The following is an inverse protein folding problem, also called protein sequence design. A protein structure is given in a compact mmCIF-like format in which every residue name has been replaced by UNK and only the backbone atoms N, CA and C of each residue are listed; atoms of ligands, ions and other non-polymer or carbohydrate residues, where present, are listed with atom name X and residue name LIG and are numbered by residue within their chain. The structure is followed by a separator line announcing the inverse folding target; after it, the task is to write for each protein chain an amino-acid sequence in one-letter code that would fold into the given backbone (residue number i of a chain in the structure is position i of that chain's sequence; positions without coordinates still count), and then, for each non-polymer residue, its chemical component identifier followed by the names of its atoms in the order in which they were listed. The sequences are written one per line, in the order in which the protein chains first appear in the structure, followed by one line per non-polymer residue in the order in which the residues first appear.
data_IF_878379916843
#
_entry.id   IF_878379916843
#
_cell.length_a   1.000
_cell.length_b   1.000
_cell.length_c   1.000
_cell.angle_alpha   90.00
_cell.angle_beta   90.00
_cell.angle_gamma   90.00
#
_symmetry.space_group_name_H-M   'P 1'
#
loop_
_entity.id
_entity.type
_entity.pdbx_description
1 polymer ?
#
# COMPACT_ATOMS: atom_id res chain seq x y z
N UNK A 1 2.47 12.72 42.32
CA UNK A 1 1.59 13.48 40.83
C UNK A 1 0.64 13.27 40.38
N UNK A 2 -0.47 12.74 40.44
CA UNK A 2 -1.41 11.43 39.42
C UNK A 2 -1.78 12.70 38.47
N UNK A 3 -1.29 12.41 37.76
CA UNK A 3 -0.99 13.12 36.59
C UNK A 3 -2.40 12.52 35.91
N UNK A 4 -3.64 13.13 35.31
CA UNK A 4 -4.27 12.65 34.92
C UNK A 4 -3.92 11.63 33.28
N UNK A 5 -4.34 10.55 33.15
CA UNK A 5 -4.43 9.94 32.21
C UNK A 5 -4.79 10.83 30.88
N UNK A 6 -4.35 10.14 30.31
CA UNK A 6 -4.80 10.34 28.65
C UNK A 6 -6.09 9.75 28.42
N UNK A 7 -6.96 10.16 27.18
CA UNK A 7 -8.42 9.44 26.67
C UNK A 7 -8.02 8.85 25.64
N UNK A 8 -8.81 7.88 25.10
CA UNK A 8 -8.73 7.25 24.14
C UNK A 8 -8.26 8.14 22.89
N UNK A 9 -8.78 8.99 22.64
CA UNK A 9 -8.32 9.69 21.31
C UNK A 9 -6.71 10.13 21.18
N UNK A 10 -6.51 10.82 22.31
CA UNK A 10 -5.18 10.85 22.40
C UNK A 10 -4.36 9.81 21.84
N UNK A 11 -4.69 8.47 22.63
CA UNK A 11 -3.95 7.25 22.55
C UNK A 11 -4.12 6.80 20.57
N UNK A 12 -4.96 6.81 20.50
CA UNK A 12 -5.45 6.39 18.79
C UNK A 12 -4.04 7.34 17.97
N UNK A 13 -3.86 8.69 18.69
CA UNK A 13 -3.40 9.89 17.80
C UNK A 13 -1.83 9.86 17.71
N UNK A 14 -2.06 8.79 18.89
CA UNK A 14 -0.24 8.48 19.42
C UNK A 14 0.30 7.98 18.31
N UNK A 15 -0.73 6.45 18.31
CA UNK A 15 -0.64 5.22 17.61
C UNK A 15 -0.57 5.25 16.00
N UNK A 16 -1.35 6.57 15.48
CA UNK A 16 -1.24 6.75 14.27
C UNK A 16 -0.28 7.48 13.49
N UNK A 17 0.28 8.58 14.84
CA UNK A 17 1.53 9.21 14.19
C UNK A 17 1.05 10.55 14.09
N UNK A 18 -0.34 10.49 14.58
CA UNK A 18 -1.07 12.26 14.03
C UNK A 18 -0.37 13.48 15.22
N UNK A 19 -0.11 12.76 16.16
CA UNK A 19 0.27 14.18 17.56
C UNK A 19 1.41 14.56 17.28
N UNK A 20 1.37 16.59 17.53
CA UNK A 20 2.53 16.76 17.51
C UNK A 20 4.14 16.40 17.92
N UNK A 21 5.16 16.85 18.12
CA UNK A 21 6.44 16.34 18.49
C UNK A 21 6.15 16.61 20.20
N UNK A 22 5.97 17.40 20.43
CA UNK A 22 5.79 18.02 21.85
C UNK A 22 5.06 17.04 22.73
N UNK A 23 4.12 16.89 22.05
CA UNK A 23 3.05 15.99 22.82
C UNK A 23 3.13 14.40 22.52
N UNK A 24 3.93 13.59 21.46
CA UNK A 24 4.48 12.72 21.23
C UNK A 24 5.46 12.50 22.72
N UNK A 25 6.09 12.95 22.92
CA UNK A 25 7.01 12.86 23.61
C UNK A 25 6.48 13.17 25.27
N UNK A 26 5.40 13.69 25.47
CA UNK A 26 4.97 13.86 26.56
C UNK A 26 3.93 12.40 26.96
N UNK A 27 3.65 11.55 26.37
CA UNK A 27 2.98 10.57 26.00
C UNK A 27 3.36 9.77 25.99
N UNK A 28 4.47 9.62 25.06
CA UNK A 28 5.55 8.09 25.26
C UNK A 28 6.08 8.20 27.14
N UNK A 29 6.63 9.57 27.43
CA UNK A 29 7.17 9.65 28.89
C UNK A 29 6.01 9.51 29.82
N UNK A 30 5.10 9.50 29.62
CA UNK A 30 3.56 9.11 30.35
C UNK A 30 3.15 7.58 30.65
N UNK A 31 3.50 7.04 29.11
CA UNK A 31 2.57 6.06 29.29
C UNK A 31 4.03 4.68 29.77
N UNK A 32 5.12 5.41 30.24
CA UNK A 32 5.71 4.45 30.35
C UNK A 32 6.02 4.26 31.85
N UNK A 33 5.38 5.91 32.71
CA UNK A 33 5.39 6.12 33.90
C UNK A 33 4.01 5.33 34.51
N UNK A 34 2.94 5.46 33.90
CA UNK A 34 1.56 4.85 34.31
C UNK A 34 0.66 3.50 33.57
N UNK A 35 0.60 2.87 34.57
CA UNK A 35 0.30 1.30 33.85
C UNK A 35 -1.37 1.25 33.40
N UNK A 36 -1.89 2.40 33.92
CA UNK A 36 -3.16 2.20 32.92
C UNK A 36 -2.98 2.48 31.59
N UNK A 37 -2.53 3.92 31.36
CA UNK A 37 -1.95 3.98 29.71
C UNK A 37 -0.90 3.03 29.30
N UNK A 38 -0.38 2.53 30.02
CA UNK A 38 0.29 1.54 29.21
C UNK A 38 -0.58 0.08 28.83
N UNK A 39 -1.62 -0.17 29.38
CA UNK A 39 -2.42 -1.21 29.47
C UNK A 39 -3.59 -0.86 27.84
N UNK A 40 -3.74 0.67 28.47
CA UNK A 40 -4.59 0.75 27.25
C UNK A 40 -3.92 1.24 26.29
N UNK A 41 -2.72 1.49 25.63
CA UNK A 41 -2.19 1.31 24.68
C UNK A 41 -1.67 -0.07 24.11
N UNK A 42 -1.44 -1.26 24.80
CA UNK A 42 -1.30 -2.45 24.49
C UNK A 42 -2.74 -3.24 24.28
N UNK A 43 -3.52 -2.63 24.82
CA UNK A 43 -5.15 -3.09 24.20
C UNK A 43 -5.27 -2.28 22.48
N UNK A 44 -5.10 -0.98 22.25
CA UNK A 44 -5.12 -0.53 21.31
C UNK A 44 -4.22 -1.17 19.93
N UNK A 45 -3.11 -1.40 20.15
CA UNK A 45 -2.12 -2.38 19.53
C UNK A 45 -2.74 -3.85 19.36
N UNK A 46 -3.07 -4.43 20.26
CA UNK A 46 -3.94 -5.58 19.98
C UNK A 46 -5.26 -5.57 18.87
N UNK A 47 -5.91 -5.03 19.10
CA UNK A 47 -6.95 -4.60 18.25
C UNK A 47 -6.90 -4.22 16.52
N UNK A 48 -5.60 -3.15 16.80
CA UNK A 48 -5.03 -2.85 15.52
C UNK A 48 -4.24 -4.08 14.52
N UNK A 49 -3.79 -4.88 15.86
CA UNK A 49 -3.16 -6.31 15.31
C UNK A 49 -4.33 -7.00 14.65
N UNK A 50 -5.33 -7.54 15.32
CA UNK A 50 -6.56 -7.99 14.67
C UNK A 50 -7.26 -7.39 13.34
N UNK A 51 -7.29 -6.37 13.29
CA UNK A 51 -7.97 -5.50 12.25
C UNK A 51 -7.15 -5.77 11.29
N UNK A 52 -5.44 -5.76 10.95
CA UNK A 52 -4.67 -5.69 9.97
C UNK A 52 -4.31 -7.22 9.58
N UNK A 53 -4.61 -8.19 10.69
CA UNK A 53 -4.63 -9.37 9.70
C UNK A 53 -6.18 -9.72 9.38
N UNK A 54 -7.06 -8.95 9.81
CA UNK A 54 -8.08 -9.68 8.51
C UNK A 54 -8.09 -8.91 7.26
N UNK A 55 -7.56 -7.58 7.65
CA UNK A 55 -7.11 -7.22 5.82
C UNK A 55 -6.06 -7.32 5.13
N UNK A 56 -5.38 -8.37 6.22
CA UNK A 56 -3.88 -8.56 5.19
C UNK A 56 -3.91 -9.09 3.88
N UNK A 57 -4.72 -10.12 3.54
CA UNK A 57 -5.57 -10.42 2.12
C UNK A 57 -5.91 -9.86 1.00
N UNK A 58 -7.12 -8.26 1.42
CA UNK A 58 -7.03 -7.17 0.70
C UNK A 58 -5.88 -6.87 0.58
N UNK A 59 -5.12 -6.08 1.57
CA UNK A 59 -3.85 -5.14 1.57
C UNK A 59 -2.89 -6.13 0.42
N UNK A 60 -2.59 -7.10 0.27
CA UNK A 60 -1.71 -8.03 -0.28
C UNK A 60 -2.16 -8.44 -1.20
N UNK A 61 -3.26 -8.00 -2.01
CA UNK A 61 -3.80 -7.46 -3.39
C UNK A 61 -3.21 -6.35 -3.92
N UNK A 62 -3.69 -5.30 -2.70
CA UNK A 62 -4.22 -4.04 -3.36
C UNK A 62 -2.37 -2.99 -3.02
N UNK A 63 -1.14 -3.93 -1.76
CA UNK A 63 -0.01 -3.26 -1.96
C UNK A 63 0.41 -2.93 -3.42
N UNK A 64 1.53 -1.69 -3.36
CA UNK A 64 1.68 -1.73 -4.60
C UNK A 64 2.73 -2.61 -5.11
N UNK A 65 2.25 -3.50 -6.31
CA UNK A 65 3.44 -4.38 -6.43
C UNK A 65 5.22 -4.17 -6.16
N UNK A 66 5.46 -5.41 -5.49
CA UNK A 66 7.10 -4.94 -5.26
C UNK A 66 7.68 -4.35 -6.00
N UNK A 67 7.41 -4.18 -7.31
CA UNK A 67 8.13 -3.59 -8.48
C UNK A 67 7.99 -2.38 -7.92
N UNK A 68 6.66 -1.70 -7.66
CA UNK A 68 6.29 -0.28 -7.34
C UNK A 68 7.56 -0.06 -5.74
N UNK A 69 7.65 -0.60 -4.87
CA UNK A 69 8.57 -0.59 -3.91
C UNK A 69 9.63 -0.13 -4.41
N UNK A 70 10.32 -1.34 -5.42
CA UNK A 70 11.82 -1.01 -5.81
C UNK A 70 12.01 -0.16 -6.60
N UNK A 71 11.04 0.43 -7.29
CA UNK A 71 11.24 1.88 -7.79
C UNK A 71 11.01 2.92 -7.34
N UNK A 72 10.36 3.33 -6.36
CA UNK A 72 10.72 3.89 -4.72
C UNK A 72 11.72 3.95 -4.36
N UNK A 73 12.15 2.67 -3.91
CA UNK A 73 13.15 2.71 -3.36
C UNK A 73 15.20 2.71 -3.99
N UNK A 74 14.80 2.92 -5.46
CA UNK A 74 15.83 2.84 -6.29
C UNK A 74 15.36 4.94 -6.81
N UNK A 75 14.59 5.64 -6.83
CA UNK A 75 14.13 6.73 -6.74
C UNK A 75 14.95 7.39 -5.50
N UNK A 76 14.32 6.92 -4.55
CA UNK A 76 15.10 7.12 -3.27
C UNK A 76 16.54 6.86 -3.04
N UNK A 77 17.11 6.04 -3.51
CA UNK A 77 19.02 5.45 -3.82
C UNK A 77 19.41 6.88 -4.81
N UNK A 78 18.80 6.77 -6.12
CA UNK A 78 19.51 8.17 -6.78
C UNK A 78 18.96 9.43 -6.21
N UNK A 79 18.27 9.99 -6.10
CA UNK A 79 18.48 11.22 -5.17
C UNK A 79 19.23 11.40 -4.00
N UNK A 80 19.29 10.54 -3.05
CA UNK A 80 20.61 10.38 -2.20
C UNK A 80 22.11 10.22 -2.33
N UNK A 81 22.00 9.93 -4.02
CA UNK A 81 23.85 9.67 -4.39
C UNK A 81 23.86 11.20 -5.02
N UNK A 82 22.92 11.88 -5.49
CA UNK A 82 23.54 12.98 -6.22
C UNK A 82 23.18 14.22 -5.26
N UNK A 83 22.39 14.36 -4.77
CA UNK A 83 22.01 15.87 -4.08
C UNK A 83 23.52 15.98 -3.00
N UNK A 84 23.65 15.47 -1.96
CA UNK A 84 25.02 15.33 -0.96
C UNK A 84 26.03 15.66 -1.34
N UNK A 85 26.33 15.06 -2.88
CA UNK A 85 28.14 14.84 -2.99
C UNK A 85 28.30 16.47 -3.38
N UNK A 86 27.75 17.48 -4.39
CA UNK A 86 28.20 18.69 -4.69
C UNK A 86 28.32 19.64 -2.89
N UNK A 87 27.54 19.47 -1.88
CA UNK A 87 27.01 20.04 -0.62
C UNK A 87 28.44 19.32 0.13
N UNK A 88 29.14 18.47 0.03
CA UNK A 88 29.66 18.29 1.02
C UNK A 88 31.33 17.86 -0.23
N UNK A 89 31.26 17.82 -1.59
CA UNK A 89 32.71 18.61 -2.19
C UNK A 89 32.85 19.93 -1.97
N UNK A 90 31.81 20.85 -1.97
CA UNK A 90 31.91 22.32 -1.77
C UNK A 90 32.86 22.67 -0.48
N UNK A 91 32.50 21.71 0.57
CA UNK A 91 33.20 22.23 2.12
C UNK A 91 34.41 21.27 2.19
N UNK A 92 34.71 20.38 1.21
CA UNK A 92 36.30 19.64 1.08
C UNK A 92 37.47 20.34 0.06
N UNK A 93 36.67 21.59 -0.67
CA UNK A 93 37.78 22.24 -1.51
C UNK A 93 38.58 23.11 -0.44
N UNK A 94 40.24 23.02 -0.61
CA UNK A 94 40.96 23.91 0.47
C UNK A 94 40.81 25.29 -0.13
N UNK A 95 40.52 25.93 -1.23
CA UNK A 95 40.46 27.07 -1.60
C UNK A 95 38.95 28.04 -1.51
N UNK A 96 38.13 27.54 -1.02
CA UNK A 96 37.05 28.23 -0.45
C UNK A 96 36.83 28.26 0.99
N UNK A 97 37.95 28.36 1.84
CA UNK A 97 38.34 28.23 3.34
C UNK A 97 38.13 30.37 3.49
N UNK A 98 38.85 30.69 2.22
CA UNK A 98 38.90 32.15 2.58
C UNK A 98 37.32 32.88 2.55
N UNK A 99 36.66 32.40 1.66
CA UNK A 99 34.76 33.12 1.79
C UNK A 99 34.04 32.68 2.65
N UNK A 100 34.14 31.54 3.41
CA UNK A 100 33.36 30.54 4.29
C UNK A 100 32.96 31.06 5.58
N UNK A 101 34.06 32.17 6.14
CA UNK A 101 34.40 32.77 7.56
C UNK A 101 33.35 34.10 7.05
N UNK A 102 33.05 34.78 6.12
CA UNK A 102 32.02 35.74 6.07
C UNK A 102 30.86 35.40 6.13
N UNK A 103 30.74 34.18 4.92
CA UNK A 103 29.04 33.87 5.55
C UNK A 103 28.55 33.21 7.19
N UNK A 104 29.07 32.94 7.41
CA UNK A 104 29.17 32.23 9.41
C UNK A 104 29.14 33.68 10.02
N UNK A 105 30.02 34.63 9.65
CA UNK A 105 29.92 35.87 10.15
C UNK A 105 28.70 36.73 9.90
N UNK A 106 27.92 37.04 8.49
CA UNK A 106 27.25 37.59 8.02
C UNK A 106 25.79 36.91 8.66
N UNK A 107 25.55 35.27 8.69
CA UNK A 107 24.34 34.42 9.60
C UNK A 107 24.21 34.80 10.99
N UNK A 108 25.61 34.69 11.59
CA UNK A 108 25.79 35.28 12.91
C UNK A 108 25.28 36.37 13.46
N UNK A 109 25.45 37.75 12.48
CA UNK A 109 25.05 39.19 12.81
C UNK A 109 23.61 39.20 12.52
N UNK A 110 23.18 38.55 11.33
CA UNK A 110 21.37 38.40 11.31
C UNK A 110 20.84 37.95 12.55
N UNK A 111 21.16 36.82 12.83
CA UNK A 111 20.56 35.81 14.05
C UNK A 111 20.67 36.75 15.46
N UNK A 112 22.04 37.58 15.71
CA UNK A 112 21.91 38.35 16.69
C UNK A 112 21.03 39.18 16.73
N UNK A 113 20.94 39.86 15.41
CA UNK A 113 20.48 41.45 15.29
C UNK A 113 18.58 40.96 15.11
N UNK A 114 18.24 39.70 14.68
CA UNK A 114 17.11 39.94 15.30
C UNK A 114 16.43 39.32 16.38
N UNK A 115 17.36 38.97 17.23
CA UNK A 115 17.34 38.18 19.06
C UNK A 115 16.81 39.70 19.69
N UNK A 116 16.76 40.84 19.16
CA UNK A 116 16.16 42.49 19.77
C UNK A 116 15.19 41.58 20.69
N UNK A 117 15.50 41.59 22.14
CA UNK A 117 13.77 41.32 22.70
C UNK A 117 12.84 42.27 22.60
N UNK A 118 11.95 42.39 21.68
CA UNK A 118 10.65 43.11 22.08
C UNK A 118 10.36 43.21 23.29
N UNK A 119 10.70 44.51 23.65
CA UNK A 119 10.34 44.90 25.30
C UNK A 119 8.54 45.16 25.17
N UNK A 120 7.88 44.16 26.54
CA UNK A 120 6.55 43.80 26.51
C UNK A 120 5.78 45.70 26.29
N UNK A 121 5.24 46.29 25.47
CA UNK A 121 4.90 47.43 25.58
C UNK A 121 3.36 46.74 26.17
N UNK A 122 3.01 47.24 27.42
CA UNK A 122 1.93 47.82 28.74
C UNK A 122 1.45 49.32 28.00
N UNK A 123 0.24 49.08 27.12
CA UNK A 123 -0.72 49.90 26.72
C UNK A 123 -1.67 49.64 27.05
N UNK A 124 -2.15 50.42 28.53
CA UNK A 124 -3.55 50.82 29.13
C UNK A 124 -4.51 51.43 28.01
N UNK A 125 -6.04 50.71 28.38
CA UNK A 125 -6.97 51.85 27.93
C UNK A 125 -6.82 52.51 26.99
N UNK A 126 -7.99 53.27 25.75
CA UNK A 126 -8.57 54.24 25.64
C UNK A 126 -9.38 53.76 24.58
N UNK A 127 -11.08 54.07 25.57
CA UNK A 127 -12.04 54.28 24.81
C UNK A 127 -12.45 55.02 24.27
N UNK A 128 -12.97 54.91 23.14
CA UNK A 128 -13.24 55.97 21.89
C UNK A 128 -14.89 55.03 21.60
N UNK A 129 -15.70 55.44 21.57
CA UNK A 129 -17.39 56.05 21.27
C UNK A 129 -17.22 55.77 19.48
N UNK A 130 -18.24 54.87 18.66
CA UNK A 130 -18.87 55.53 17.61
C UNK A 130 -19.43 53.99 16.99
N UNK A 131 -20.46 54.17 17.03
CA UNK A 131 -21.57 53.93 15.84
C UNK A 131 -22.11 52.66 15.64
N UNK A 132 -22.61 51.75 16.75
CA UNK A 132 -23.25 50.28 15.95
C UNK A 132 -24.11 50.60 14.90
N UNK A 133 -24.13 50.42 13.71
CA UNK A 133 -25.05 50.10 12.48
C UNK A 133 -25.27 49.49 12.61
N UNK A 134 -26.61 49.29 13.02
CA UNK A 134 -27.62 48.47 13.15
C UNK A 134 -28.08 47.03 12.13
N UNK A 135 -27.45 46.05 12.12
CA UNK A 135 -27.50 45.17 11.37
C UNK A 135 -28.97 44.19 11.58
N UNK A 136 -29.97 44.25 11.23
CA UNK A 136 -31.53 43.17 11.14
C UNK A 136 -30.92 41.81 11.29
N UNK A 137 -31.79 41.21 12.76
CA UNK A 137 -31.78 39.37 12.53
C UNK A 137 -32.14 39.02 11.31
N UNK A 138 -31.40 38.32 10.32
CA UNK A 138 -32.04 37.78 8.94
C UNK A 138 -33.00 36.40 9.89
N UNK A 139 -34.10 36.33 9.39
CA UNK A 139 -34.90 35.55 9.62
C UNK A 139 -34.68 34.10 9.36
N UNK A 140 -34.76 33.01 10.32
CA UNK A 140 -35.17 31.75 10.24
C UNK A 140 -35.91 31.35 9.38
N UNK A 141 -35.30 30.86 8.03
CA UNK A 141 -35.59 30.17 7.31
C UNK A 141 -35.96 28.72 7.23
N UNK A 142 -37.32 28.55 8.15
CA UNK A 142 -37.78 26.70 8.02
C UNK A 142 -37.31 26.36 6.45
N UNK A 143 -36.67 25.20 6.92
CA UNK A 143 -36.47 24.22 6.00
C UNK A 143 -37.04 23.11 6.36
N UNK A 144 -38.07 22.18 5.99
CA UNK A 144 -39.03 20.89 6.80
C UNK A 144 -37.99 20.32 6.25
N UNK A 145 -37.78 19.13 7.22
CA UNK A 145 -37.17 17.59 6.62
C UNK A 145 -38.67 16.48 5.99
N UNK A 146 -38.39 15.92 5.04
CA UNK A 146 -39.25 15.19 4.63
C UNK A 146 -39.89 14.06 5.66
N UNK A 147 -41.14 14.28 5.63
CA UNK A 147 -41.86 12.69 6.10
C UNK A 147 -41.30 11.41 6.73
N UNK A 148 -40.87 11.19 7.44
CA UNK A 148 -40.50 10.13 7.60
C UNK A 148 -41.84 8.88 8.05
N UNK A 149 -42.37 8.33 7.27
CA UNK A 149 -43.65 7.50 7.34
C UNK A 149 -42.37 6.51 8.91
N UNK A 150 -43.68 6.18 9.45
CA UNK A 150 -43.34 5.08 10.73
C UNK A 150 -43.52 3.75 10.20
N UNK A 151 -42.45 2.89 9.68
CA UNK A 151 -42.50 1.41 9.62
C UNK A 151 -42.93 0.99 11.20
N UNK A 152 -44.21 0.07 11.74
CA UNK A 152 -44.46 -0.54 12.39
C UNK A 152 -43.32 -1.71 12.09
N UNK A 153 -42.62 -1.93 13.24
CA UNK A 153 -42.69 -3.40 13.45
C UNK A 153 -43.19 -4.12 14.45
N UNK A 154 -43.81 -5.30 14.06
CA UNK A 154 -44.57 -6.07 15.09
C UNK A 154 -43.72 -6.11 16.91
N UNK A 155 -43.91 -5.72 18.09
CA UNK A 155 -44.06 -6.34 18.91
C UNK A 155 -44.24 -7.85 19.17
N UNK A 156 -43.07 -8.66 19.37
CA UNK A 156 -42.74 -9.80 19.50
C UNK A 156 -42.66 -10.15 20.97
N UNK A 157 -43.67 -10.48 21.81
CA UNK A 157 -43.27 -10.46 23.41
C UNK A 157 -43.27 -11.79 23.24
N UNK A 158 -41.77 -12.31 23.69
CA UNK A 158 -41.85 -13.72 24.16
C UNK A 158 -40.54 -13.54 25.18
N UNK A 159 -40.64 -14.12 26.70
CA UNK A 159 -40.26 -13.91 27.94
C UNK A 159 -40.05 -15.77 28.06
N UNK A 160 -38.77 -15.91 27.47
CA UNK A 160 -38.01 -17.74 28.01
C UNK A 160 -36.71 -17.10 28.80
N UNK A 161 -36.57 -17.68 29.91
CA UNK A 161 -35.10 -17.81 30.83
C UNK A 161 -34.59 -18.56 30.07
N UNK A 162 -33.44 -18.24 29.48
CA UNK A 162 -32.45 -19.30 29.12
C UNK A 162 -30.85 -19.50 30.63
N UNK A 163 -31.52 -20.95 31.04
CA UNK A 163 -30.85 -21.28 32.26
C UNK A 163 -29.42 -21.06 31.60
N UNK A 164 -28.23 -21.00 32.39
CA UNK A 164 -27.07 -21.27 32.66
C UNK A 164 -26.96 -23.01 31.94
N UNK A 165 -26.02 -22.86 31.80
CA UNK A 165 -25.70 -24.65 30.97
C UNK A 165 -23.85 -24.73 30.57
N UNK A 166 -22.81 -24.19 31.85
CA UNK A 166 -21.82 -24.86 31.84
C UNK A 166 -21.43 -26.04 30.99
N UNK A 167 -20.94 -25.89 29.81
CA UNK A 167 -20.55 -27.29 29.21
C UNK A 167 -18.83 -27.50 29.12
N UNK A 168 -17.99 -27.95 29.44
CA UNK A 168 -16.86 -28.34 28.96
C UNK A 168 -17.00 -29.17 28.28
N UNK A 169 -16.36 -28.12 27.35
CA UNK A 169 -15.65 -28.94 26.03
C UNK A 169 -13.70 -29.54 25.97
N UNK A 170 -14.03 -30.41 26.50
CA UNK A 170 -12.81 -31.75 25.97
C UNK A 170 -12.34 -31.22 24.63
N UNK A 171 -11.10 -30.57 24.77
CA UNK A 171 -9.99 -30.75 23.33
C UNK A 171 -9.94 -32.22 23.18
N UNK A 172 -10.60 -32.32 21.73
CA UNK A 172 -10.17 -33.78 21.03
C UNK A 172 -9.27 -33.10 19.78
N UNK A 173 -7.93 -33.71 20.10
CA UNK A 173 -6.48 -33.68 18.88
C UNK A 173 -7.24 -34.70 18.04
N UNK A 174 -7.82 -34.21 16.58
CA UNK A 174 -7.81 -34.42 15.52
C UNK A 174 -6.17 -34.85 14.37
N UNK A 175 -5.79 -35.60 15.06
CA UNK A 175 -4.80 -36.37 13.73
C UNK A 175 -5.06 -36.32 13.14
N UNK A 176 -4.27 -35.12 11.98
CA UNK A 176 -4.42 -35.46 10.68
C UNK A 176 -4.14 -36.46 9.61
N UNK A 177 -4.50 -37.90 9.46
CA UNK A 177 -3.66 -38.84 8.51
C UNK A 177 -3.45 -38.54 6.89
N UNK A 178 -2.14 -38.62 6.94
CA UNK A 178 -1.77 -38.60 5.41
C UNK A 178 -2.51 -39.13 4.65
N UNK A 179 -2.94 -38.67 3.79
CA UNK A 179 -3.40 -38.99 2.60
C UNK A 179 -2.52 -39.62 1.17
N UNK A 180 -2.51 -40.98 1.13
CA UNK A 180 -1.09 -41.15 -0.03
C UNK A 180 -2.06 -41.81 -1.30
N UNK A 181 -1.57 -41.27 -2.41
CA UNK A 181 -2.40 -41.29 -3.56
C UNK A 181 -1.96 -42.92 -4.16
N UNK A 182 -2.89 -43.95 -4.37
CA UNK A 182 -2.64 -45.16 -4.86
C UNK A 182 -3.06 -45.22 -6.16
N UNK A 183 -1.81 -45.89 -6.59
CA UNK A 183 -1.19 -46.02 -7.73
C UNK A 183 -1.94 -46.82 -8.82
N UNK A 184 -3.20 -46.48 -9.64
CA UNK A 184 -3.71 -47.45 -9.93
C UNK A 184 -3.23 -47.60 -11.62
N UNK A 185 -2.17 -49.04 -11.79
CA UNK A 185 -2.22 -49.01 -13.17
C UNK A 185 -3.45 -50.18 -14.30
N UNK A 186 -3.65 -49.41 -14.92
CA UNK A 186 -4.40 -49.94 -16.05
C UNK A 186 -3.50 -49.85 -17.34
N UNK A 187 -3.06 -50.98 -17.63
CA UNK A 187 -3.35 -51.64 -19.04
C UNK A 187 -4.57 -51.87 -19.83
N UNK A 188 -4.09 -51.22 -20.75
CA UNK A 188 -5.34 -51.93 -22.62
C UNK A 188 -5.12 -51.11 -23.42
N UNK A 189 -3.91 -51.77 -24.26
CA UNK A 189 -4.37 -52.39 -25.33
C UNK A 189 -4.76 -51.59 -26.75
N UNK A 190 -3.72 -51.11 -27.71
CA UNK A 190 -3.68 -50.62 -29.24
C UNK A 190 -5.04 -50.58 -29.72
N UNK A 191 -5.41 -49.55 -30.37
CA UNK A 191 -6.52 -49.89 -31.59
C UNK A 191 -5.89 -48.92 -32.48
N UNK A 192 -5.28 -49.23 -33.54
CA UNK A 192 -5.86 -48.46 -34.74
C UNK A 192 -7.00 -47.97 -35.50
N UNK A 193 -7.29 -46.57 -35.34
CA UNK A 193 -8.61 -46.75 -36.11
C UNK A 193 -7.80 -44.98 -36.68
N UNK A 194 -7.64 -45.06 -38.22
CA UNK A 194 -7.70 -44.56 -38.87
C UNK A 194 -9.01 -43.29 -39.23
N UNK A 195 -9.18 -42.21 -38.88
CA UNK A 195 -10.39 -41.89 -39.54
C UNK A 195 -10.52 -40.49 -39.79
N UNK A 196 -10.06 -39.52 -40.12
CA UNK A 196 -10.72 -38.48 -40.82
C UNK A 196 -11.01 -36.96 -40.02
N UNK A 197 -9.91 -36.34 -40.04
CA UNK A 197 -10.08 -34.91 -40.78
C UNK A 197 -11.41 -33.97 -40.27
N UNK A 198 -11.53 -33.91 -38.78
CA UNK A 198 -12.35 -32.49 -38.46
C UNK A 198 -11.22 -31.82 -37.24
N UNK A 199 -10.73 -30.92 -38.45
CA UNK A 199 -9.88 -29.96 -37.86
C UNK A 199 -10.57 -28.83 -37.10
N UNK A 200 -11.16 -28.50 -36.18
CA UNK A 200 -11.91 -27.61 -35.49
C UNK A 200 -11.37 -26.32 -36.06
N UNK A 201 -12.40 -25.81 -37.06
CA UNK A 201 -11.85 -24.39 -37.51
C UNK A 201 -11.79 -23.73 -36.47
N UNK A 202 -10.06 -23.24 -36.61
CA UNK A 202 -10.16 -22.17 -35.52
C UNK A 202 -10.65 -20.67 -35.36
N UNK A 203 -11.31 -20.29 -34.92
CA UNK A 203 -12.05 -19.11 -35.13
C UNK A 203 -11.38 -18.28 -34.47
N UNK A 204 -10.29 -17.82 -35.09
CA UNK A 204 -9.20 -16.96 -35.64
C UNK A 204 -10.14 -16.04 -35.43
N UNK A 205 -10.01 -14.72 -34.35
CA UNK A 205 -10.02 -13.11 -34.75
C UNK A 205 -11.46 -12.95 -34.53
N UNK A 206 -11.92 -13.09 -33.32
CA UNK A 206 -13.59 -11.84 -32.76
C UNK A 206 -13.25 -11.30 -31.82
N UNK A 207 -12.17 -11.65 -30.77
CA UNK A 207 -11.43 -11.31 -29.41
C UNK A 207 -10.28 -10.64 -29.48
N UNK A 208 -9.55 -10.40 -30.22
CA UNK A 208 -8.14 -9.71 -30.42
C UNK A 208 -8.81 -7.78 -30.09
N UNK A 209 -8.01 -7.74 -28.88
CA UNK A 209 -8.24 -6.03 -28.87
C UNK A 209 -6.89 -5.21 -29.71
N UNK A 210 -7.54 -3.98 -30.52
CA UNK A 210 -7.06 -3.70 -31.73
C UNK A 210 -5.32 -2.95 -30.81
N UNK A 211 -3.98 -3.48 -31.44
CA UNK A 211 -3.02 -3.22 -30.68
C UNK A 211 -2.35 -4.48 -30.02
N UNK A 212 -3.52 -5.38 -29.67
CA UNK A 212 -2.67 -6.69 -28.50
C UNK A 212 -1.38 -7.22 -29.77
N UNK A 213 -1.28 -7.23 -30.69
CA UNK A 213 -0.07 -8.15 -31.47
C UNK A 213 1.53 -7.57 -30.74
N UNK A 214 0.81 -6.07 -31.04
CA UNK A 214 2.42 -5.12 -30.65
C UNK A 214 3.41 -6.12 -29.27
N UNK A 215 2.26 -6.08 -28.55
CA UNK A 215 2.63 -6.67 -26.88
C UNK A 215 3.09 -7.80 -26.99
N UNK A 216 2.06 -8.53 -28.16
CA UNK A 216 2.29 -10.10 -27.65
C UNK A 216 3.42 -10.41 -28.30
N UNK A 217 3.97 -9.81 -29.73
CA UNK A 217 5.04 -10.06 -30.30
C UNK A 217 6.78 -9.37 -29.40
N UNK A 218 6.27 -8.11 -28.35
CA UNK A 218 7.63 -7.67 -27.83
C UNK A 218 7.67 -8.37 -26.63
N UNK A 219 6.78 -9.19 -25.68
CA UNK A 219 6.84 -10.12 -24.91
C UNK A 219 7.53 -11.76 -25.84
N UNK A 220 7.12 -12.14 -26.81
CA UNK A 220 7.55 -13.27 -27.36
C UNK A 220 9.16 -12.93 -27.57
N UNK A 221 9.43 -11.84 -27.92
CA UNK A 221 11.09 -11.43 -28.32
C UNK A 221 11.62 -11.95 -26.97
N UNK A 222 10.75 -10.81 -26.02
CA UNK A 222 12.21 -10.23 -24.77
C UNK A 222 11.84 -11.81 -23.73
N UNK A 223 10.74 -12.70 -23.81
CA UNK A 223 10.91 -13.93 -22.44
C UNK A 223 11.88 -15.05 -23.40
N UNK A 224 12.07 -15.23 -24.81
CA UNK A 224 12.97 -15.75 -25.73
C UNK A 224 14.57 -14.99 -24.85
N UNK A 225 15.03 -13.71 -24.93
CA UNK A 225 15.88 -13.02 -23.95
C UNK A 225 16.55 -13.69 -22.78
N UNK A 226 15.04 -13.89 -22.40
CA UNK A 226 15.27 -13.87 -20.59
C UNK A 226 15.49 -15.45 -20.40
N UNK A 227 14.49 -15.76 -21.48
CA UNK A 227 14.78 -17.94 -21.07
C UNK A 227 16.31 -18.23 -20.95
N UNK A 228 16.59 -17.45 -21.80
CA UNK A 228 18.44 -18.14 -22.66
C UNK A 228 19.16 -17.43 -21.59
N UNK A 229 19.37 -16.51 -21.06
CA UNK A 229 19.82 -15.52 -20.21
C UNK A 229 19.47 -15.49 -18.62
N UNK A 230 18.98 -15.71 -18.20
CA UNK A 230 18.13 -15.88 -16.58
C UNK A 230 18.95 -16.69 -15.56
N UNK A 231 19.45 -17.82 -15.95
CA UNK A 231 20.14 -18.60 -15.29
C UNK A 231 21.64 -18.15 -14.97
N UNK A 232 22.36 -17.51 -15.28
CA UNK A 232 23.24 -16.90 -15.71
C UNK A 232 23.81 -15.55 -14.85
N UNK A 233 22.73 -15.19 -14.84
CA UNK A 233 22.62 -13.60 -13.87
C UNK A 233 21.66 -13.59 -12.90
N UNK A 234 20.66 -14.05 -12.71
CA UNK A 234 20.15 -14.40 -11.33
C UNK A 234 20.07 -15.64 -10.46
N UNK A 235 20.73 -14.80 -9.17
CA UNK A 235 20.65 -16.30 -8.02
C UNK A 235 19.43 -16.70 -8.13
N UNK A 236 19.74 -18.13 -7.63
CA UNK A 236 18.55 -18.92 -7.57
C UNK A 236 17.44 -18.84 -6.61
N UNK A 237 17.73 -17.85 -5.60
CA UNK A 237 16.30 -17.72 -5.03
C UNK A 237 15.09 -16.33 -5.94
N UNK A 238 16.26 -15.43 -6.87
CA UNK A 238 15.54 -14.73 -7.65
C UNK A 238 15.31 -14.91 -8.78
N UNK A 239 15.82 -16.74 -9.28
CA UNK A 239 14.73 -16.93 -10.35
C UNK A 239 13.28 -17.11 -9.93
N UNK A 240 13.25 -17.96 -8.72
CA UNK A 240 12.23 -18.75 -8.06
C UNK A 240 11.56 -17.47 -8.00
N UNK A 241 11.80 -15.96 -6.94
CA UNK A 241 10.77 -14.69 -7.44
C UNK A 241 10.39 -14.80 -8.60
N UNK A 242 11.08 -14.41 -9.67
CA UNK A 242 10.77 -14.02 -10.60
C UNK A 242 9.86 -14.94 -11.61
N UNK A 243 9.66 -16.38 -11.64
CA UNK A 243 9.46 -17.56 -12.22
C UNK A 243 8.03 -16.75 -12.03
N UNK A 244 7.69 -17.69 -10.02
CA UNK A 244 6.15 -17.09 -9.61
C UNK A 244 5.71 -15.44 -10.11
N UNK A 245 6.52 -14.55 -9.49
CA UNK A 245 6.09 -13.48 -10.24
C UNK A 245 5.10 -13.40 -11.69
N UNK A 246 6.15 -14.04 -12.63
CA UNK A 246 5.47 -14.42 -14.11
C UNK A 246 4.48 -15.17 -14.33
N UNK A 247 4.21 -16.13 -13.59
CA UNK A 247 3.15 -17.32 -13.65
C UNK A 247 1.68 -16.30 -13.03
N UNK A 248 2.26 -15.36 -12.31
CA UNK A 248 0.83 -14.75 -11.75
C UNK A 248 0.28 -13.58 -12.00
N UNK A 249 1.09 -13.07 -13.46
CA UNK A 249 0.78 -11.92 -14.77
C UNK A 249 0.30 -12.78 -15.91
N UNK A 250 0.80 -13.89 -16.12
CA UNK A 250 0.46 -14.76 -17.01
C UNK A 250 -1.35 -15.32 -16.81
N UNK A 251 -1.53 -16.17 -15.15
CA UNK A 251 -2.88 -16.12 -15.16
C UNK A 251 -3.54 -14.83 -15.22
N UNK A 252 -3.37 -13.34 -14.66
CA UNK A 252 -3.94 -12.71 -14.75
C UNK A 252 -4.31 -11.95 -16.50
N UNK A 253 -3.55 -12.40 -17.40
CA UNK A 253 -3.47 -11.78 -18.31
C UNK A 253 -4.77 -13.08 -19.35
N UNK A 254 -4.31 -14.61 -19.14
CA UNK A 254 -5.50 -15.48 -19.07
C UNK A 254 -6.53 -15.15 -19.03
N UNK A 255 -6.65 -14.49 -17.64
CA UNK A 255 -8.46 -14.38 -17.38
C UNK A 255 -8.93 -13.18 -17.71
N UNK A 256 -7.98 -12.06 -18.41
CA UNK A 256 -8.62 -11.14 -19.09
C UNK A 256 -9.07 -11.34 -20.24
N UNK A 257 -7.88 -12.05 -20.58
CA UNK A 257 -8.71 -12.68 -22.24
C UNK A 257 -9.45 -13.24 -22.32
N UNK A 258 -10.03 -14.05 -21.40
CA UNK A 258 -11.36 -14.77 -21.28
C UNK A 258 -12.30 -14.04 -21.08
N UNK A 259 -12.29 -12.67 -20.28
CA UNK A 259 -13.22 -11.60 -19.84
C UNK A 259 -13.64 -11.05 -20.88
N UNK A 260 -12.64 -10.33 -21.85
CA UNK A 260 -12.72 -9.75 -23.09
C UNK A 260 -13.35 -10.61 -24.29
N UNK A 261 -12.84 -11.53 -24.01
CA UNK A 261 -13.63 -12.16 -25.32
C UNK A 261 -14.96 -12.94 -24.87
N UNK A 262 -15.51 -13.05 -23.66
CA UNK A 262 -17.00 -12.77 -23.27
C UNK A 262 -17.38 -11.56 -23.45
N UNK A 263 -17.41 -10.63 -23.28
CA UNK A 263 -17.46 -9.32 -23.32
C UNK A 263 -16.99 -8.36 -24.17
N UNK A 264 -16.38 -8.30 -25.04
CA UNK A 264 -15.44 -7.02 -26.11
C UNK A 264 -15.93 -5.95 -25.61
N UNK A 265 -16.97 -5.33 -25.11
CA UNK A 265 -17.72 -4.47 -25.49
C UNK A 265 -17.18 -3.78 -23.50
N UNK A 266 -16.47 -4.33 -23.46
CA UNK A 266 -16.17 -3.66 -21.48
C UNK A 266 -14.65 -3.37 -21.78
N UNK A 267 -14.83 -1.92 -21.65
CA UNK A 267 -13.82 -1.22 -21.83
C UNK A 267 -12.59 -1.38 -20.89
N UNK A 268 -13.05 -1.08 -19.69
CA UNK A 268 -12.53 -2.13 -17.92
C UNK A 268 -11.48 -3.38 -18.16
N UNK A 269 -12.05 -4.54 -18.38
CA UNK A 269 -11.32 -4.96 -18.92
C UNK A 269 -10.55 -5.51 -20.18
N UNK A 270 -10.34 -4.62 -21.33
CA UNK A 270 -9.51 -4.40 -21.87
C UNK A 270 -7.75 -3.32 -21.65
N UNK A 271 -8.90 -2.26 -20.39
CA UNK A 271 -7.66 -1.47 -19.81
C UNK A 271 -6.68 -2.02 -19.00
N UNK A 272 -7.61 -3.43 -17.92
CA UNK A 272 -6.66 -3.92 -17.30
C UNK A 272 -6.01 -4.76 -18.07
N UNK A 273 -6.30 -5.53 -19.00
CA UNK A 273 -5.33 -6.66 -20.12
C UNK A 273 -4.37 -5.62 -20.95
N UNK A 274 -4.28 -4.48 -21.24
CA UNK A 274 -2.91 -3.80 -21.69
C UNK A 274 -2.20 -3.54 -20.42
N UNK A 275 -2.80 -3.38 -19.08
CA UNK A 275 -2.13 -3.27 -17.94
C UNK A 275 -1.05 -4.27 -17.42
N UNK A 276 -1.81 -5.24 -17.74
CA UNK A 276 -1.21 -6.90 -17.43
C UNK A 276 -0.24 -7.02 -18.50
N UNK A 277 -0.11 -6.72 -20.17
CA UNK A 277 1.08 -6.88 -21.25
C UNK A 277 1.94 -5.91 -20.22
N UNK A 278 1.58 -4.87 -20.14
CA UNK A 278 2.61 -3.75 -19.83
C UNK A 278 3.42 -4.43 -18.77
N UNK A 279 2.86 -4.77 -17.68
CA UNK A 279 3.70 -5.54 -16.59
C UNK A 279 4.09 -6.27 -17.12
N UNK A 280 4.09 -7.73 -17.93
CA UNK A 280 4.75 -8.52 -18.55
C UNK A 280 6.08 -8.11 -18.75
N UNK A 281 6.02 -7.13 -19.73
CA UNK A 281 6.92 -6.73 -20.80
C UNK A 281 8.29 -6.03 -19.90
N UNK A 282 7.32 -5.37 -18.71
CA UNK A 282 8.80 -4.86 -17.94
C UNK A 282 9.00 -5.56 -16.81
N UNK A 283 8.39 -6.55 -16.34
CA UNK A 283 9.18 -7.68 -15.91
C UNK A 283 10.09 -8.51 -16.63
N UNK A 284 10.06 -9.09 -17.71
CA UNK A 284 10.61 -9.16 -18.75
C UNK A 284 12.45 -8.16 -18.88
N UNK A 285 11.83 -6.96 -18.78
CA UNK A 285 13.10 -6.07 -19.13
C UNK A 285 13.65 -5.94 -17.96
N UNK A 286 13.01 -5.91 -16.88
CA UNK A 286 14.04 -5.57 -15.66
C UNK A 286 15.06 -6.65 -15.44
N UNK A 287 14.93 -8.15 -15.94
CA UNK A 287 15.86 -9.20 -16.32
C UNK A 287 16.86 -8.96 -17.52
N UNK A 288 16.25 -8.64 -18.53
CA UNK A 288 17.25 -8.10 -19.69
C UNK A 288 18.06 -6.35 -19.46
N UNK A 289 17.51 -5.73 -18.64
CA UNK A 289 18.51 -4.81 -18.36
C UNK A 289 19.81 -5.10 -17.30
N UNK A 290 18.99 -6.08 -16.13
CA UNK A 290 20.23 -6.13 -15.65
C UNK A 290 21.10 -6.87 -15.99
N UNK A 291 20.95 -7.75 -17.59
CA UNK A 291 21.62 -8.51 -18.66
C UNK A 291 22.96 -7.50 -18.56
N UNK A 292 22.34 -6.56 -19.14
CA UNK A 292 23.36 -5.05 -20.32
C UNK A 292 24.25 -4.90 -18.98
N UNK A 293 23.82 -4.85 -17.92
CA UNK A 293 24.67 -3.86 -16.81
C UNK A 293 25.47 -5.11 -16.40
N UNK A 294 25.40 -6.34 -16.18
CA UNK A 294 26.87 -7.66 -15.84
C UNK A 294 27.14 -7.47 -16.88
N UNK A 295 26.96 -7.54 -18.06
CA UNK A 295 27.95 -7.91 -19.81
C UNK A 295 28.84 -6.77 -19.73
N UNK A 296 28.36 -5.60 -19.29
CA UNK A 296 29.64 -4.19 -19.14
C UNK A 296 30.27 -3.96 -17.85
N UNK A 297 30.39 -4.93 -16.92
CA UNK A 297 31.39 -5.03 -16.01
C UNK A 297 32.55 -5.84 -16.62
N UNK A 298 32.52 -7.02 -17.51
CA UNK A 298 33.20 -7.75 -17.73
C UNK A 298 34.02 -7.18 -19.27
#
# INVERSE_FOLDING_TARGET
MTDKCFDIGTMQAFLDGELAAEMTETVARHVAACDECACLLAESEEESALTFSALEMELNALVPTQRLWTKINDSIAREKKSFWKPILAFLLQPQTAAFASLIFVAVLSVTLLSLKPNAPTNYVAQTGEIQQKTIQPIAKNQLSPPAQTPLLLPEEKNTETIKSVQNKAEYRAAKTAYVRPEKVLTDAKSRDTKSDALVPAVRENSGNILGEESYIKTIATLNTTVANRKDEILSPSARFAFERDLAVTDDAIARMKLEVRRNPKNEAAKQILRASYQNKIDLLNSVADKTELMASLD
#
